data_IF_661042890162
#
_entry.id   IF_661042890162
#
_cell.length_a   1.000
_cell.length_b   1.000
_cell.length_c   1.000
_cell.angle_alpha   90.00
_cell.angle_beta   90.00
_cell.angle_gamma   90.00
#
_symmetry.space_group_name_H-M   'P 1'
#
loop_
_entity.id
_entity.type
_entity.pdbx_description
1 polymer ?
#
# COMPACT_ATOMS: atom_id res chain seq x y z
N UNK A 1 2.27 9.77 8.05
CA UNK A 1 3.07 8.59 8.02
C UNK A 1 3.66 9.13 6.93
N UNK A 2 5.97 8.81 7.47
CA UNK A 2 6.45 9.17 6.93
C UNK A 2 7.84 8.11 6.91
N UNK A 3 7.91 7.26 7.52
CA UNK A 3 8.72 6.06 8.13
C UNK A 3 8.67 5.19 6.72
N UNK A 4 9.76 4.93 5.58
CA UNK A 4 9.94 4.28 4.62
C UNK A 4 9.71 2.77 5.52
N UNK A 5 8.88 1.92 5.04
CA UNK A 5 8.80 0.24 5.26
C UNK A 5 9.09 -0.79 4.60
N UNK A 6 8.53 -1.67 4.83
CA UNK A 6 8.97 -2.94 3.63
C UNK A 6 7.48 -3.09 2.77
N UNK A 7 6.48 -2.08 3.17
CA UNK A 7 5.22 -2.79 2.39
C UNK A 7 3.94 -3.94 2.57
N UNK A 8 2.76 -4.04 2.03
CA UNK A 8 2.03 -5.18 2.72
C UNK A 8 2.27 -6.48 2.80
N UNK A 9 3.59 -6.72 1.86
CA UNK A 9 4.17 -8.32 1.30
C UNK A 9 5.73 -8.36 2.09
N UNK A 10 6.39 -7.22 2.52
CA UNK A 10 7.19 -7.58 3.35
C UNK A 10 8.39 -7.28 3.03
N UNK A 11 8.29 -7.21 1.43
CA UNK A 11 9.49 -7.34 0.73
C UNK A 11 10.25 -5.66 0.52
N UNK A 12 9.68 -4.59 0.87
CA UNK A 12 10.43 -3.14 0.51
C UNK A 12 10.42 -3.10 -0.59
N UNK A 13 11.64 -2.75 -1.09
CA UNK A 13 12.01 -2.02 -2.59
C UNK A 13 11.02 -3.48 -3.83
N UNK A 14 11.44 -3.14 -4.65
CA UNK A 14 11.36 -4.31 -6.18
C UNK A 14 11.99 -5.22 -6.06
N UNK A 15 13.03 -4.83 -5.28
CA UNK A 15 14.13 -5.92 -5.49
C UNK A 15 14.84 -6.77 -4.18
N UNK A 16 13.61 -6.55 -3.48
CA UNK A 16 13.65 -7.54 -1.94
C UNK A 16 15.04 -7.78 -1.50
N UNK A 17 16.01 -6.62 -1.46
CA UNK A 17 17.63 -6.60 -0.40
C UNK A 17 17.30 -5.93 0.44
N UNK A 18 16.18 -5.72 1.32
CA UNK A 18 16.09 -5.14 2.15
C UNK A 18 16.06 -3.87 2.49
N UNK A 19 15.98 -3.15 1.69
CA UNK A 19 15.60 -1.35 1.77
C UNK A 19 14.43 -1.48 1.43
N UNK A 20 13.45 -0.42 2.61
CA UNK A 20 12.67 0.21 2.72
C UNK A 20 12.53 1.13 1.49
N UNK A 21 11.10 1.53 1.54
CA UNK A 21 10.83 2.62 0.78
C UNK A 21 9.16 3.26 1.34
N UNK A 22 9.09 4.54 0.74
CA UNK A 22 7.49 4.88 1.11
C UNK A 22 6.43 3.77 0.60
N UNK A 23 5.70 2.95 0.88
CA UNK A 23 4.65 2.44 0.12
C UNK A 23 3.11 3.49 0.44
N UNK A 24 2.75 3.35 -0.22
CA UNK A 24 1.09 3.70 -0.98
C UNK A 24 -0.32 3.54 -0.35
N UNK A 25 0.56 1.51 0.03
CA UNK A 25 -0.33 1.22 0.86
C UNK A 25 -0.73 1.57 2.15
N UNK A 26 0.74 1.68 2.77
CA UNK A 26 0.61 2.08 4.12
C UNK A 26 0.38 3.12 4.15
N UNK A 27 0.47 4.16 3.62
CA UNK A 27 0.57 5.65 3.93
C UNK A 27 -1.13 5.92 3.91
N UNK A 28 -1.95 4.92 2.54
CA UNK A 28 -3.36 5.17 2.48
C UNK A 28 -3.97 4.17 3.57
N UNK A 29 -3.34 3.41 4.58
CA UNK A 29 -4.12 2.61 5.04
C UNK A 29 -3.81 3.59 6.46
N UNK A 30 -2.76 3.85 6.79
CA UNK A 30 -2.35 5.31 7.88
C UNK A 30 -3.46 6.75 7.80
N UNK A 31 -3.57 6.90 6.68
CA UNK A 31 -4.83 8.36 6.26
C UNK A 31 -6.56 7.71 6.43
N UNK A 32 -6.38 6.59 6.20
CA UNK A 32 -7.94 6.12 6.33
C UNK A 32 -8.12 5.96 7.86
N UNK A 33 -7.07 5.36 8.63
CA UNK A 33 -7.21 5.42 9.98
C UNK A 33 -7.52 6.74 10.52
N UNK A 34 -6.16 7.89 10.24
CA UNK A 34 -6.25 9.09 10.82
C UNK A 34 -8.19 9.69 10.73
N UNK A 35 -8.50 8.94 9.03
CA UNK A 35 -9.97 9.49 8.83
C UNK A 35 -10.82 9.11 9.69
N UNK A 36 -11.01 7.97 10.19
CA UNK A 36 -12.20 6.95 10.92
C UNK A 36 -12.04 7.56 12.58
N UNK A 37 -10.52 7.99 13.21
CA UNK A 37 -10.83 8.42 14.54
C UNK A 37 -11.06 9.33 14.65
N UNK A 38 -10.59 10.56 13.45
CA UNK A 38 -10.87 12.03 13.96
C UNK A 38 -12.08 12.45 14.39
N UNK A 39 -12.08 13.04 15.54
CA UNK A 39 -13.95 13.15 15.90
C UNK A 39 -14.67 11.64 16.47
N UNK A 40 -13.88 10.81 16.72
CA UNK A 40 -14.43 9.43 17.57
C UNK A 40 -14.47 9.50 18.91
N UNK A 41 -15.48 9.51 19.45
CA UNK A 41 -15.37 9.95 21.45
C UNK A 41 -15.13 8.48 21.61
N UNK A 42 -14.17 7.85 22.93
CA UNK A 42 -14.12 6.91 23.23
C UNK A 42 -14.80 6.17 23.86
N UNK A 43 -16.02 6.91 24.53
CA UNK A 43 -16.68 6.67 25.18
C UNK A 43 -18.06 7.10 25.08
N UNK A 44 -18.26 6.93 23.97
CA UNK A 44 -19.81 7.36 22.75
C UNK A 44 -20.41 8.41 23.46
N UNK A 45 -21.91 8.65 23.94
CA UNK A 45 -22.47 9.00 24.55
C UNK A 45 -22.16 9.43 25.90
N UNK A 46 -21.82 8.29 26.88
CA UNK A 46 -21.44 8.40 27.96
C UNK A 46 -19.85 9.70 28.09
N UNK A 47 -19.29 9.74 26.54
CA UNK A 47 -17.80 10.29 26.46
C UNK A 47 -18.03 12.20 27.25
N UNK A 48 -16.93 12.29 27.49
CA UNK A 48 -16.82 13.89 27.90
C UNK A 48 -16.31 14.73 26.60
N UNK A 49 -15.78 16.26 26.30
CA UNK A 49 -15.32 16.54 25.33
C UNK A 49 -13.83 16.26 25.26
N UNK A 50 -12.92 15.47 26.03
CA UNK A 50 -11.82 15.16 26.52
C UNK A 50 -11.50 13.67 26.12
N UNK A 51 -12.62 13.08 26.15
CA UNK A 51 -12.69 11.70 25.03
C UNK A 51 -12.96 11.79 23.80
N UNK A 52 -12.94 12.77 23.08
CA UNK A 52 -12.60 12.95 21.34
C UNK A 52 -11.38 12.84 21.43
N UNK A 53 -11.48 11.63 19.99
CA UNK A 53 -9.89 11.96 19.34
C UNK A 53 -9.39 12.75 18.38
N UNK A 54 -8.88 13.82 18.27
CA UNK A 54 -8.65 14.54 17.57
C UNK A 54 -7.70 14.52 16.78
N UNK A 55 -6.93 13.98 15.38
CA UNK A 55 -6.37 14.06 14.55
C UNK A 55 -5.22 15.41 14.31
N UNK A 56 -3.97 15.70 13.89
CA UNK A 56 -3.05 16.55 13.43
C UNK A 56 -3.88 16.75 11.48
N UNK A 57 -4.72 17.67 11.25
CA UNK A 57 -4.80 18.11 9.78
C UNK A 57 -3.61 18.20 9.02
N UNK A 58 -2.34 18.91 9.82
CA UNK A 58 -1.35 18.78 8.75
C UNK A 58 -1.21 17.38 8.50
N UNK A 59 -0.67 16.78 9.50
CA UNK A 59 -0.10 15.08 8.96
C UNK A 59 -1.08 14.60 8.35
N UNK A 60 -2.47 14.90 8.03
CA UNK A 60 -3.48 14.34 7.52
C UNK A 60 -3.29 14.68 5.78
N UNK A 61 -3.00 15.97 5.86
CA UNK A 61 -2.76 16.96 4.20
C UNK A 61 -1.62 16.11 3.79
N UNK A 62 -0.56 16.40 4.77
CA UNK A 62 0.71 15.93 3.71
C UNK A 62 0.39 14.51 3.45
N UNK A 63 0.14 13.19 4.61
CA UNK A 63 -0.25 11.60 3.85
C UNK A 63 -1.13 12.08 2.63
N UNK A 64 -2.29 12.38 2.43
CA UNK A 64 -3.05 12.71 1.27
C UNK A 64 -2.04 13.15 0.14
N UNK A 65 -1.09 14.27 0.31
CA UNK A 65 -0.28 14.67 -1.00
C UNK A 65 0.67 13.91 -1.40
N UNK A 66 1.39 13.02 -0.83
CA UNK A 66 1.86 11.97 -0.87
C UNK A 66 1.04 11.03 -1.74
N UNK A 67 0.18 9.76 -0.85
CA UNK A 67 -0.45 9.26 -1.33
C UNK A 67 -1.12 9.44 -2.85
N UNK A 68 -1.51 10.70 -3.34
CA UNK A 68 -1.95 10.69 -4.61
C UNK A 68 -1.04 10.79 -5.28
N UNK A 69 0.06 11.15 -5.20
CA UNK A 69 1.44 11.41 -5.59
C UNK A 69 2.31 10.25 -6.12
N UNK A 70 2.19 8.70 -5.51
CA UNK A 70 2.65 7.80 -5.39
C UNK A 70 1.27 6.65 -7.09
N UNK A 71 0.15 6.62 -6.39
CA UNK A 71 -0.56 6.42 -7.43
C UNK A 71 -0.67 6.88 -8.79
N UNK A 72 -0.63 5.70 -9.85
CA UNK A 72 -1.03 4.72 -9.50
C UNK A 72 0.18 3.53 -9.23
N UNK A 73 1.38 3.91 -8.53
CA UNK A 73 2.27 3.08 -8.19
C UNK A 73 2.06 2.57 -6.59
N UNK A 74 2.96 1.50 -5.81
CA UNK A 74 3.40 0.90 -4.68
C UNK A 74 4.10 1.96 -4.01
N UNK A 75 5.45 2.33 -4.78
CA UNK A 75 6.42 3.07 -4.45
C UNK A 75 7.26 3.61 -5.07
N UNK A 76 8.74 4.07 -4.64
CA UNK A 76 9.68 4.47 -6.05
C UNK A 76 9.98 3.26 -6.86
N UNK A 77 10.46 2.12 -6.26
CA UNK A 77 10.79 0.80 -7.08
C UNK A 77 9.82 0.04 -8.04
N UNK A 78 8.89 -0.08 -7.01
CA UNK A 78 7.27 -0.95 -7.38
C UNK A 78 6.47 -0.49 -8.41
N UNK A 79 6.07 -1.11 -8.99
CA UNK A 79 4.77 -0.91 -9.80
C UNK A 79 3.85 -0.88 -9.25
N UNK A 80 2.51 -1.01 -9.87
CA UNK A 80 1.21 -1.54 -9.73
C UNK A 80 1.07 -3.06 -8.67
N UNK A 81 0.79 -3.00 -7.36
CA UNK A 81 0.32 -3.81 -6.70
C UNK A 81 -1.23 -4.09 -6.17
N UNK A 82 -1.36 -5.56 -5.68
CA UNK A 82 -3.12 -5.68 -5.78
C UNK A 82 -3.17 -5.43 -3.83
N UNK A 83 -2.09 -4.63 -3.48
CA UNK A 83 -2.43 -3.85 -1.88
C UNK A 83 -2.91 -2.67 -2.21
N UNK A 84 -2.60 -2.03 -3.53
CA UNK A 84 -3.34 -0.85 -3.45
C UNK A 84 -4.96 -1.02 -3.88
N UNK A 85 -5.62 -1.90 -4.17
CA UNK A 85 -6.95 -2.25 -4.13
C UNK A 85 -7.90 -1.93 -2.39
N UNK A 86 -7.33 -2.72 -1.33
CA UNK A 86 -8.01 -2.60 -0.67
C UNK A 86 -7.56 -1.13 0.04
N UNK A 87 -6.33 -0.64 -0.34
CA UNK A 87 -5.80 0.85 0.40
C UNK A 87 -7.48 1.55 -0.90
N UNK A 88 -7.67 1.79 -1.93
CA UNK A 88 -8.76 2.85 -2.11
C UNK A 88 -9.77 2.50 -2.22
N UNK A 89 -10.41 0.92 -1.87
CA UNK A 89 -11.59 0.48 -2.05
C UNK A 89 -12.10 0.41 -0.68
N UNK A 90 -12.75 -0.84 -0.21
CA UNK A 90 -12.97 -1.30 1.07
C UNK A 90 -11.87 -2.46 1.20
N UNK A 91 -11.17 -1.95 2.69
CA UNK A 91 -12.04 -1.14 3.85
C UNK A 91 -11.78 0.19 3.93
N UNK A 92 -10.58 0.50 2.87
CA UNK A 92 -9.46 1.71 3.38
C UNK A 92 -10.56 3.12 2.88
N UNK A 93 -10.39 3.03 1.78
CA UNK A 93 -11.44 4.30 1.08
C UNK A 93 -10.67 5.92 1.08
N UNK A 94 -9.04 5.52 1.45
CA UNK A 94 -8.00 5.99 1.28
C UNK A 94 -8.05 7.56 0.04
N UNK A 95 -8.83 7.21 -0.84
CA UNK A 95 -8.64 8.42 -1.92
C UNK A 95 -10.11 9.42 -2.15
N UNK A 96 -10.18 10.45 -2.43
CA UNK A 96 -10.75 11.38 -2.46
C UNK A 96 -11.43 11.29 -3.92
N UNK A 97 -10.32 11.32 -5.16
CA UNK A 97 -10.34 12.08 -6.37
C UNK A 97 -10.50 10.72 -7.21
N UNK A 98 -11.99 10.50 -7.58
CA UNK A 98 -12.21 9.94 -8.59
C UNK A 98 -11.58 9.30 -9.50
N UNK A 99 -11.19 10.28 -10.01
CA UNK A 99 -10.29 10.06 -11.64
C UNK A 99 -9.23 9.05 -11.30
N UNK A 100 -8.46 9.64 -10.42
CA UNK A 100 -7.52 8.94 -9.71
C UNK A 100 -7.20 7.24 -9.15
N UNK A 101 -8.77 7.36 -8.64
CA UNK A 101 -9.06 6.21 -8.01
C UNK A 101 -9.40 4.87 -9.02
N UNK A 102 -10.19 5.28 -10.08
CA UNK A 102 -10.19 4.50 -11.80
C UNK A 102 -9.08 4.13 -12.13
N UNK A 103 -8.60 5.15 -12.47
CA UNK A 103 -7.20 5.33 -13.17
C UNK A 103 -5.98 4.25 -12.34
N UNK A 104 -6.20 4.12 -11.18
CA UNK A 104 -5.41 2.88 -9.89
C UNK A 104 -6.09 1.51 -10.05
N UNK A 105 -7.27 1.73 -10.08
CA UNK A 105 -8.34 0.46 -10.13
C UNK A 105 -8.05 -0.53 -11.57
N UNK A 106 -7.97 0.36 -12.61
CA UNK A 106 -7.82 -0.06 -14.40
C UNK A 106 -6.28 -0.42 -14.37
N UNK A 107 -5.33 -0.18 -13.83
CA UNK A 107 -4.19 -0.75 -14.10
C UNK A 107 -3.56 -1.72 -13.13
N UNK A 108 -4.38 -1.77 -12.02
CA UNK A 108 -4.21 -3.14 -11.05
C UNK A 108 -4.82 -3.96 -11.82
N UNK A 109 -5.83 -4.03 -12.76
CA UNK A 109 -6.94 -4.98 -13.18
C UNK A 109 -5.98 -5.54 -14.37
N UNK A 110 -5.77 -4.85 -15.42
CA UNK A 110 -5.38 -4.81 -16.47
C UNK A 110 -3.66 -5.55 -16.28
N UNK A 111 -3.34 -5.36 -15.37
CA UNK A 111 -1.91 -5.96 -15.18
C UNK A 111 -1.65 -7.21 -14.26
N UNK A 112 -2.40 -6.85 -13.05
CA UNK A 112 -2.30 -8.17 -12.02
C UNK A 112 -3.56 -9.09 -12.28
N UNK A 113 -4.91 -9.11 -13.15
CA UNK A 113 -5.35 -10.18 -13.12
C UNK A 113 -5.22 -11.23 -13.80
N UNK A 114 -5.32 -12.45 -13.36
CA UNK A 114 -5.04 -13.86 -13.81
C UNK A 114 -6.72 -14.46 -14.04
N UNK A 115 -6.66 -15.86 -14.21
CA UNK A 115 -7.13 -16.67 -14.39
C UNK A 115 -8.33 -16.84 -13.27
N UNK A 116 -7.64 -16.75 -11.94
CA UNK A 116 -8.06 -17.19 -10.35
C UNK A 116 -7.82 -15.87 -9.52
N UNK A 117 -7.86 -14.68 -9.43
CA UNK A 117 -7.98 -13.80 -9.11
C UNK A 117 -6.58 -13.02 -8.96
N UNK A 118 -5.82 -12.29 -8.63
CA UNK A 118 -4.75 -10.79 -8.70
C UNK A 118 -3.38 -11.79 -8.15
N UNK A 119 -2.13 -11.54 -8.74
CA UNK A 119 -1.08 -11.27 -8.55
C UNK A 119 -0.82 -10.17 -7.47
N UNK A 120 -0.02 -11.19 -6.54
CA UNK A 120 0.21 -9.36 -5.64
C UNK A 120 0.92 -8.31 -6.12
N UNK A 121 2.30 -8.48 -7.26
CA UNK A 121 2.58 -7.63 -8.01
C UNK A 121 3.41 -8.11 -9.02
N UNK A 122 4.11 -7.78 -10.40
CA UNK A 122 4.68 -8.17 -11.25
C UNK A 122 6.17 -8.58 -10.60
N UNK A 123 6.39 -9.54 -11.43
CA UNK A 123 7.79 -10.78 -10.66
C UNK A 123 7.93 -10.84 -9.45
N UNK A 124 6.95 -11.25 -8.74
CA UNK A 124 6.82 -11.85 -7.88
C UNK A 124 7.50 -12.97 -7.88
N UNK A 125 8.39 -13.55 -7.28
CA UNK A 125 9.37 -14.67 -6.80
C UNK A 125 8.71 -15.71 -5.72
N UNK A 126 7.62 -14.76 -4.73
CA UNK A 126 7.43 -15.97 -3.88
C UNK A 126 6.67 -17.05 -3.63
N UNK A 127 7.41 -18.19 -3.18
CA UNK A 127 6.87 -19.72 -3.26
C UNK A 127 6.79 -20.12 -4.82
N UNK A 128 7.95 -19.46 -5.37
CA UNK A 128 7.80 -20.07 -6.89
C UNK A 128 8.81 -21.03 -6.97
N UNK A 129 8.99 -21.91 -7.64
CA UNK A 129 9.99 -22.75 -7.94
C UNK A 129 11.56 -22.14 -7.93
N UNK A 130 11.46 -20.71 -8.58
CA UNK A 130 13.06 -20.06 -8.91
C UNK A 130 13.72 -19.40 -7.65
N UNK A 131 12.41 -19.08 -6.61
CA UNK A 131 12.89 -18.49 -5.25
C UNK A 131 13.42 -19.65 -4.52
N UNK A 132 14.91 -19.21 -3.97
CA UNK A 132 15.22 -20.07 -2.95
C UNK A 132 14.60 -20.14 -1.27
N UNK A 133 14.50 -20.99 -0.98
CA UNK A 133 13.59 -20.94 0.36
C UNK A 133 14.42 -20.87 1.70
N UNK A 134 15.67 -20.80 1.73
CA UNK A 134 16.53 -20.94 2.82
C UNK A 134 17.07 -18.91 2.62
N UNK A 135 16.67 -18.04 2.13
CA UNK A 135 16.96 -16.72 1.66
C UNK A 135 15.62 -15.95 2.04
N UNK A 136 15.69 -15.01 2.84
CA UNK A 136 14.47 -13.83 2.92
C UNK A 136 15.43 -12.66 1.42
N UNK A 137 16.01 -12.60 1.26
CA UNK A 137 16.84 -11.34 0.03
C UNK A 137 16.96 -11.67 -1.29
N UNK A 138 16.55 -11.34 -2.20
CA UNK A 138 17.28 -11.91 -3.54
C UNK A 138 19.08 -11.66 -3.82
N UNK A 139 18.96 -12.00 -4.57
CA UNK A 139 20.73 -11.88 -5.30
C UNK A 139 20.04 -10.54 -6.00
N UNK A 140 21.25 -9.73 -6.11
CA UNK A 140 21.43 -8.85 -8.00
C UNK A 140 20.96 -9.72 -8.55
N UNK A 141 20.04 -8.77 -9.79
CA UNK A 141 19.95 -9.45 -11.03
C UNK A 141 18.81 -10.56 -10.93
N UNK A 142 18.14 -11.58 -9.99
CA UNK A 142 17.47 -12.79 -9.39
C UNK A 142 15.97 -12.39 -10.54
N UNK A 143 15.50 -10.79 -9.86
CA UNK A 143 14.39 -10.53 -10.32
C UNK A 143 13.42 -10.73 -11.69
N UNK A 144 15.04 -10.91 -12.67
CA UNK A 144 14.83 -11.31 -14.16
C UNK A 144 14.39 -12.35 -14.40
N UNK A 145 14.52 -13.74 -13.10
CA UNK A 145 13.86 -15.03 -13.45
C UNK A 145 12.56 -14.84 -13.27
N UNK A 146 11.65 -13.76 -12.41
CA UNK A 146 10.76 -13.94 -12.18
C UNK A 146 9.76 -13.08 -13.27
N UNK A 147 10.24 -12.72 -14.88
CA UNK A 147 9.58 -11.94 -16.08
C UNK A 147 8.46 -12.64 -16.27
N UNK A 148 7.86 -13.66 -16.32
CA UNK A 148 7.07 -14.67 -17.05
C UNK A 148 5.88 -15.04 -15.33
N UNK A 149 6.37 -14.67 -14.56
CA UNK A 149 5.47 -14.61 -12.79
C UNK A 149 4.63 -13.82 -12.77
#
# INVERSE_FOLDING_TARGET
>A
YRTPDFGMWERGSKYNNGSNELHASSIGMAKAALEAINGFNLFGEQGAAWSVIYVDIDAHNRNRTIFDTLLPRESASKHTDASLIPTISWPCFSIHEEALKHQTLDKAHRKLKGKYGYKRFLRDGYKTVHEDKNRKYYRPAEIKMFDCI
#
